data_IF_771975139608
#
_entry.id   IF_771975139608
#
_cell.length_a   1.000
_cell.length_b   1.000
_cell.length_c   1.000
_cell.angle_alpha   90.00
_cell.angle_beta   90.00
_cell.angle_gamma   90.00
#
_symmetry.space_group_name_H-M   'P 1'
#
loop_
_entity.id
_entity.type
_entity.pdbx_description
1 polymer ?
#
# COMPACT_ATOMS: atom_id res chain seq x y z
N UNK A 1 -18.05 14.00 7.27
CA UNK A 1 -17.47 13.27 8.39
C UNK A 1 -16.54 12.19 7.20
N UNK A 2 -15.00 12.72 7.00
CA UNK A 2 -14.60 11.72 6.05
C UNK A 2 -14.22 10.74 7.17
N UNK A 3 -14.40 9.14 6.06
CA UNK A 3 -14.23 7.89 7.21
C UNK A 3 -13.14 7.61 7.13
N UNK A 4 -12.54 7.45 8.98
CA UNK A 4 -11.30 7.34 9.95
C UNK A 4 -11.41 5.62 9.59
N UNK A 5 -11.01 5.02 8.36
CA UNK A 5 -10.61 3.63 8.50
C UNK A 5 -8.90 4.20 8.04
N UNK A 6 -8.15 3.69 9.91
CA UNK A 6 -6.72 4.06 9.60
C UNK A 6 -5.98 2.96 10.20
N UNK A 7 -6.66 1.93 10.11
CA UNK A 7 -5.92 0.56 10.50
C UNK A 7 -6.00 -0.40 9.93
N UNK A 8 -5.47 0.05 8.24
CA UNK A 8 -5.54 -1.24 7.71
C UNK A 8 -3.76 -1.53 7.86
N UNK A 9 -2.98 -3.16 7.71
CA UNK A 9 -2.38 -3.80 7.65
C UNK A 9 -1.93 -3.79 6.54
N UNK A 10 -0.96 -3.06 5.78
CA UNK A 10 -0.72 -2.74 4.45
C UNK A 10 0.52 -4.05 4.40
N UNK A 11 1.72 -3.92 4.99
CA UNK A 11 2.98 -5.39 5.33
C UNK A 11 2.44 -5.99 6.45
N UNK A 12 1.82 -7.48 6.09
CA UNK A 12 1.32 -8.39 7.27
C UNK A 12 2.87 -9.22 7.59
N UNK A 13 3.56 -9.11 7.06
CA UNK A 13 5.28 -10.08 6.96
C UNK A 13 5.72 -9.01 8.60
N UNK A 14 5.92 -8.06 8.16
CA UNK A 14 6.63 -7.02 9.16
C UNK A 14 5.27 -5.99 10.11
N UNK A 15 4.29 -6.32 9.86
CA UNK A 15 3.39 -5.88 10.98
C UNK A 15 2.84 -4.55 10.70
N UNK A 16 3.30 -3.98 9.00
CA UNK A 16 3.46 -2.46 9.15
C UNK A 16 1.98 -1.74 8.69
N UNK A 17 1.43 -1.06 9.01
CA UNK A 17 -0.06 -0.08 9.09
C UNK A 17 0.37 0.60 8.15
N UNK A 18 -1.03 1.22 8.06
CA UNK A 18 -1.33 2.12 6.62
C UNK A 18 -0.88 3.97 7.25
N UNK A 19 -1.29 3.77 8.43
CA UNK A 19 -0.41 4.86 9.58
C UNK A 19 0.92 5.17 9.55
N UNK A 20 1.58 4.52 9.45
CA UNK A 20 3.48 4.32 9.26
C UNK A 20 3.35 4.64 7.77
N UNK A 21 3.20 4.15 7.28
CA UNK A 21 3.16 4.75 5.92
C UNK A 21 3.07 6.08 4.99
N UNK A 22 1.79 6.77 5.88
CA UNK A 22 1.58 7.72 5.55
C UNK A 22 2.36 8.82 6.44
N UNK A 23 2.42 8.35 7.45
CA UNK A 23 3.88 9.28 8.58
C UNK A 23 5.06 9.23 7.63
N UNK A 24 5.84 8.33 6.63
CA UNK A 24 6.65 8.20 6.58
C UNK A 24 6.70 8.72 5.16
N UNK A 25 5.83 9.05 4.48
CA UNK A 25 5.57 9.77 3.23
C UNK A 25 5.54 10.99 3.58
N UNK A 26 5.06 11.57 4.73
CA UNK A 26 4.68 13.16 5.09
C UNK A 26 6.19 13.44 5.85
N UNK A 27 6.92 12.86 6.25
CA UNK A 27 8.12 12.81 7.07
C UNK A 27 9.59 13.38 6.00
N UNK A 28 9.11 13.13 4.25
CA UNK A 28 9.68 13.37 3.40
C UNK A 28 9.91 12.25 2.38
N UNK A 29 9.55 11.11 2.61
CA UNK A 29 10.12 9.89 1.59
C UNK A 29 9.65 10.06 0.05
N UNK A 30 10.26 10.42 -0.90
CA UNK A 30 9.87 10.25 -2.25
C UNK A 30 10.60 9.33 -3.11
N UNK A 31 10.38 8.53 -2.51
CA UNK A 31 10.80 6.87 -3.44
C UNK A 31 10.12 5.82 -2.54
N UNK A 32 10.31 4.93 -3.33
CA UNK A 32 9.82 3.70 -2.29
C UNK A 32 10.92 2.69 -1.42
N UNK A 33 12.00 2.85 -1.92
CA UNK A 33 13.28 2.56 -1.08
C UNK A 33 13.56 3.55 0.38
N UNK A 34 13.24 4.59 0.29
CA UNK A 34 13.42 4.92 1.20
C UNK A 34 12.07 4.91 2.29
N UNK A 35 10.84 4.43 1.67
CA UNK A 35 9.91 4.12 2.83
C UNK A 35 10.36 2.78 3.17
N UNK A 36 10.76 1.86 2.63
CA UNK A 36 11.04 0.38 2.96
C UNK A 36 12.58 0.18 4.16
N UNK A 37 13.33 1.26 4.06
CA UNK A 37 14.17 1.51 4.68
C UNK A 37 13.64 1.95 6.07
N UNK A 38 12.73 3.27 6.07
CA UNK A 38 11.93 3.57 7.26
C UNK A 38 11.54 2.46 7.97
N UNK A 39 10.37 1.59 6.85
CA UNK A 39 9.26 1.24 7.29
C UNK A 39 9.76 0.08 7.97
N UNK A 40 10.22 -1.12 7.44
CA UNK A 40 10.72 -1.96 7.10
C UNK A 40 9.42 -3.17 5.82
N UNK A 41 8.69 -2.26 5.54
CA UNK A 41 7.67 -2.50 4.48
C UNK A 41 8.34 -3.28 3.43
N UNK A 42 7.92 -3.93 2.86
CA UNK A 42 8.58 -4.87 1.45
C UNK A 42 9.95 -5.65 1.41
N UNK A 43 10.62 -5.29 2.56
CA UNK A 43 11.80 -6.14 2.55
C UNK A 43 11.50 -7.63 3.58
N UNK A 44 10.11 -7.94 3.52
CA UNK A 44 10.07 -9.25 4.55
C UNK A 44 10.34 -10.60 3.61
N UNK A 45 10.61 -11.88 4.27
CA UNK A 45 10.50 -12.85 3.81
C UNK A 45 9.38 -13.29 3.05
N UNK A 46 8.38 -13.05 2.52
CA UNK A 46 7.27 -12.61 2.01
C UNK A 46 7.83 -12.23 0.55
N UNK A 47 8.89 -11.93 0.40
CA UNK A 47 9.23 -11.07 -1.27
C UNK A 47 8.88 -9.78 -1.77
N UNK A 48 8.20 -9.42 -0.44
CA UNK A 48 7.52 -7.92 -0.79
C UNK A 48 6.29 -7.52 -1.41
N UNK A 49 5.69 -8.88 -1.07
CA UNK A 49 3.85 -8.21 -2.04
C UNK A 49 3.06 -7.14 -1.75
N UNK A 50 3.56 -6.74 -0.24
CA UNK A 50 3.11 -5.36 -0.13
C UNK A 50 3.36 -3.51 -1.26
N UNK A 51 4.90 -4.25 -2.04
CA UNK A 51 5.47 -3.26 -2.84
C UNK A 51 4.23 -3.13 -3.44
N UNK A 52 3.17 -3.57 -3.98
CA UNK A 52 2.64 -3.30 -4.84
C UNK A 52 1.38 -2.45 -5.00
N UNK A 53 1.19 -2.15 -3.32
CA UNK A 53 0.26 -1.31 -3.29
C UNK A 53 0.97 0.20 -2.59
N UNK A 54 2.25 0.02 -2.26
CA UNK A 54 3.06 1.11 -1.92
C UNK A 54 3.27 2.07 -3.01
N UNK A 55 3.91 1.37 -4.13
CA UNK A 55 3.92 2.30 -5.70
C UNK A 55 3.06 3.48 -5.74
N UNK A 56 1.78 2.35 -6.38
CA UNK A 56 0.39 3.50 -6.47
C UNK A 56 -0.06 4.56 -5.31
N UNK A 57 0.52 4.30 -4.16
CA UNK A 57 0.20 5.01 -3.18
C UNK A 57 0.55 6.32 -2.97
N UNK A 58 2.16 5.84 -2.66
CA UNK A 58 3.35 6.64 -3.00
C UNK A 58 3.03 7.97 -4.42
N UNK A 59 3.00 7.47 -5.58
CA UNK A 59 2.77 8.02 -6.83
C UNK A 59 1.85 8.82 -6.55
N UNK A 60 0.11 8.63 -6.18
CA UNK A 60 -0.39 9.32 -6.15
C UNK A 60 -0.72 10.66 -5.47
N UNK A 61 0.13 10.37 -3.79
CA UNK A 61 0.53 11.52 -3.10
C UNK A 61 1.43 12.28 -3.24
N UNK A 62 2.55 12.13 -4.56
CA UNK A 62 3.33 12.67 -5.05
C UNK A 62 2.76 13.66 -6.29
N UNK A 63 1.92 13.19 -6.81
CA UNK A 63 0.72 14.07 -7.79
C UNK A 63 0.01 14.88 -7.83
N UNK A 64 -1.12 14.44 -6.46
CA UNK A 64 -1.90 14.99 -5.76
C UNK A 64 -1.62 16.03 -4.31
N UNK A 65 -0.88 15.76 -4.29
CA UNK A 65 -0.77 15.99 -2.45
C UNK A 65 -2.04 15.07 -1.14
N UNK A 66 -2.40 13.99 -1.66
CA UNK A 66 -3.39 13.69 -1.06
C UNK A 66 -3.19 11.86 -0.96
N UNK A 67 -3.78 11.05 -0.02
CA UNK A 67 -3.58 10.01 0.14
C UNK A 67 -4.73 9.30 -0.67
N UNK A 68 -5.09 7.94 -1.02
CA UNK A 68 -6.08 7.65 -1.58
C UNK A 68 -6.91 7.31 -0.37
N UNK A 69 -8.07 6.92 -0.45
CA UNK A 69 -9.72 6.42 0.31
C UNK A 69 -8.81 5.06 0.78
N UNK A 70 -9.09 4.52 -0.65
CA UNK A 70 -8.78 3.05 -0.47
C UNK A 70 -7.36 2.26 -1.51
N UNK A 71 -6.97 1.68 -0.95
CA UNK A 71 -5.92 0.85 -1.68
C UNK A 71 -6.31 -0.29 -2.39
N UNK A 72 -6.96 -0.37 -3.35
CA UNK A 72 -7.28 -1.38 -4.34
C UNK A 72 -5.69 -1.90 -5.22
N UNK A 73 -6.38 -3.60 -4.90
CA UNK A 73 -5.34 -3.81 -5.60
C UNK A 73 -5.63 -4.81 -6.68
N UNK A 74 -6.31 -3.82 -7.77
CA UNK A 74 -6.73 -4.56 -8.68
C UNK A 74 -5.94 -4.25 -9.79
N UNK A 75 -4.54 -4.56 -9.64
CA UNK A 75 -4.05 -5.32 -11.41
C UNK A 75 -3.40 -6.92 -11.19
N UNK A 76 -4.26 -7.87 -10.50
CA UNK A 76 -4.06 -9.27 -11.12
C UNK A 76 -5.78 -9.66 -11.18
N UNK A 77 -6.00 -9.90 -12.41
CA UNK A 77 -7.71 -10.26 -12.94
C UNK A 77 -8.10 -11.28 -11.82
N UNK A 78 -9.15 -11.48 -11.15
CA UNK A 78 -9.98 -11.90 -11.24
C UNK A 78 -10.98 -11.48 -10.48
N UNK A 79 -12.15 -11.34 -11.92
CA UNK A 79 -13.57 -10.72 -11.77
C UNK A 79 -13.93 -12.08 -10.56
N UNK A 80 -15.22 -10.96 -9.86
CA UNK A 80 -15.62 -11.96 -9.02
C UNK A 80 -16.84 -12.79 -9.71
N UNK A 81 -17.32 -13.77 -9.84
CA UNK A 81 -17.77 -14.42 -11.04
C UNK A 81 -17.51 -14.87 -11.84
N UNK A 82 -17.90 -16.36 -12.41
CA UNK A 82 -18.12 -16.60 -13.79
C UNK A 82 -17.19 -18.15 -14.23
N UNK A 83 -18.16 -19.22 -13.13
CA UNK A 83 -18.54 -20.44 -13.76
C UNK A 83 -18.47 -20.87 -15.38
N UNK A 84 -17.47 -21.15 -15.57
CA UNK A 84 -17.45 -22.08 -16.80
C UNK A 84 -16.87 -23.28 -16.40
N UNK A 85 -17.94 -24.48 -16.56
CA UNK A 85 -17.52 -26.22 -16.64
C UNK A 85 -16.97 -26.27 -18.35
N UNK A 86 -15.57 -26.91 -17.94
CA UNK A 86 -15.31 -27.92 -19.59
C UNK A 86 -15.12 -28.94 -18.82
#
# INVERSE_FOLDING_TARGET
>A
MKPKQRSEIICRCNNVNRETIEKCIRDGAKTLNEIFDQTSAGVGPCGGSCRRKLGPMLEHYLTTGTFPEKLTTDMTGKKPGGSQAC
#
